data_IF_232225918385
#
_entry.id   IF_232225918385
#
_cell.length_a   1.000
_cell.length_b   1.000
_cell.length_c   1.000
_cell.angle_alpha   90.00
_cell.angle_beta   90.00
_cell.angle_gamma   90.00
#
_symmetry.space_group_name_H-M   'P 1'
#
loop_
_entity.id
_entity.type
_entity.pdbx_description
1 polymer ?
#
# COMPACT_ATOMS: atom_id res chain seq x y z
N UNK A 1 54.14 11.80 14.25
CA UNK A 1 54.00 12.00 12.32
C UNK A 1 52.70 11.58 12.41
N UNK A 2 51.78 13.02 12.44
CA UNK A 2 51.59 13.70 11.32
C UNK A 2 50.68 12.78 10.31
N UNK A 3 49.05 13.72 9.94
CA UNK A 3 48.54 13.98 9.15
C UNK A 3 47.25 14.40 9.50
N UNK A 4 47.01 15.78 9.39
CA UNK A 4 45.78 16.87 9.48
C UNK A 4 45.57 16.83 8.13
N UNK A 5 44.68 17.35 8.15
CA UNK A 5 43.66 17.64 6.95
C UNK A 5 41.98 17.55 7.49
N UNK A 6 41.33 18.34 6.94
CA UNK A 6 41.77 20.31 6.86
C UNK A 6 39.70 20.32 7.13
N UNK A 7 39.68 21.75 7.77
CA UNK A 7 38.61 21.97 7.69
C UNK A 7 38.47 23.28 6.26
N UNK A 8 37.06 23.27 5.49
CA UNK A 8 36.82 24.26 4.86
C UNK A 8 35.73 24.96 5.04
N UNK A 9 36.27 26.46 6.03
CA UNK A 9 35.07 27.25 6.35
C UNK A 9 35.09 27.90 4.53
N UNK A 10 33.70 28.90 4.46
CA UNK A 10 33.69 29.97 4.12
C UNK A 10 32.33 30.38 2.89
N UNK A 11 31.30 30.67 3.17
CA UNK A 11 31.04 31.85 3.06
C UNK A 11 29.69 32.81 3.66
N UNK A 12 29.92 33.62 3.99
CA UNK A 12 28.63 34.92 4.43
C UNK A 12 28.30 35.41 3.35
N UNK A 13 27.27 35.74 2.87
CA UNK A 13 27.05 36.76 1.90
C UNK A 13 25.16 37.17 2.10
N UNK A 14 25.25 38.25 2.46
CA UNK A 14 24.04 39.16 2.22
C UNK A 14 22.73 39.19 1.26
N UNK A 15 21.81 39.52 1.91
CA UNK A 15 20.44 39.29 1.21
C UNK A 15 19.32 39.30 1.70
N UNK A 16 18.26 39.89 2.00
CA UNK A 16 16.77 40.67 2.39
C UNK A 16 16.23 39.86 1.34
N UNK A 17 14.96 39.17 1.19
CA UNK A 17 13.99 38.49 0.03
C UNK A 17 13.24 37.68 0.17
N UNK A 18 11.58 38.07 0.49
CA UNK A 18 11.12 36.97 0.91
C UNK A 18 10.49 35.81 -0.27
N UNK A 19 9.94 34.77 0.32
CA UNK A 19 10.18 33.89 -1.18
C UNK A 19 10.07 32.23 -0.51
N UNK A 20 9.08 31.70 -0.05
CA UNK A 20 8.83 30.27 0.11
C UNK A 20 9.57 29.71 -1.09
N UNK A 21 10.53 28.94 -0.79
CA UNK A 21 10.94 28.18 -1.60
C UNK A 21 10.24 26.99 -1.32
N UNK A 22 9.55 25.80 -2.16
CA UNK A 22 9.14 24.66 -2.44
C UNK A 22 10.39 23.96 -2.41
N UNK A 23 10.94 23.30 -1.51
CA UNK A 23 12.48 22.50 -1.83
C UNK A 23 11.60 21.33 -2.85
N UNK A 24 12.58 21.45 -3.69
CA UNK A 24 12.79 20.14 -4.67
C UNK A 24 12.87 18.89 -3.72
N UNK A 25 11.87 18.71 -3.56
CA UNK A 25 11.81 16.89 -3.16
C UNK A 25 12.50 15.73 -4.38
N UNK A 26 14.22 16.12 -3.81
CA UNK A 26 15.17 14.96 -4.34
C UNK A 26 14.35 13.68 -4.27
N UNK A 27 14.63 12.87 -5.71
CA UNK A 27 14.31 11.56 -5.46
C UNK A 27 15.26 10.22 -5.01
N UNK A 28 15.23 10.88 -3.49
CA UNK A 28 16.07 9.77 -2.72
C UNK A 28 16.36 8.78 -3.07
N UNK A 29 17.88 8.09 -3.36
CA UNK A 29 18.22 7.36 -3.46
C UNK A 29 17.18 6.30 -2.74
N UNK A 30 16.68 5.11 -3.19
CA UNK A 30 16.12 4.34 -2.30
C UNK A 30 17.27 3.12 -1.81
N UNK A 31 17.53 3.50 -0.56
CA UNK A 31 18.49 2.36 0.24
C UNK A 31 18.09 0.72 -0.47
N UNK A 32 18.97 -0.04 -0.93
CA UNK A 32 18.21 -1.45 -0.72
C UNK A 32 17.99 -2.16 0.40
N UNK A 33 18.59 -1.38 1.98
CA UNK A 33 18.20 -2.06 2.77
C UNK A 33 16.49 -1.94 3.17
N UNK A 34 15.92 -1.14 2.10
CA UNK A 34 14.13 -0.95 2.81
C UNK A 34 13.20 -1.65 1.64
N UNK A 35 14.13 -3.32 1.08
CA UNK A 35 13.39 -3.75 -0.02
C UNK A 35 13.07 -5.46 0.50
N UNK A 36 12.24 -5.65 1.02
CA UNK A 36 12.47 -7.40 1.37
C UNK A 36 11.07 -8.20 0.09
N UNK A 37 11.36 -9.21 -0.18
CA UNK A 37 10.45 -10.26 -0.75
C UNK A 37 9.30 -10.57 -0.06
N UNK A 38 8.45 -10.51 -1.15
CA UNK A 38 7.03 -10.74 -0.67
C UNK A 38 6.03 -11.74 -1.29
N UNK A 39 5.48 -12.85 -0.17
CA UNK A 39 5.03 -13.92 -1.40
C UNK A 39 3.52 -13.80 -0.20
N UNK A 40 2.55 -13.80 -1.34
CA UNK A 40 0.84 -14.05 -1.14
C UNK A 40 0.26 -14.99 -1.39
N UNK A 41 -0.22 -16.03 0.16
CA UNK A 41 -0.90 -16.89 -0.32
C UNK A 41 -2.17 -16.85 -0.10
N UNK A 42 -3.73 -16.42 -0.90
CA UNK A 42 -4.84 -16.48 -1.11
C UNK A 42 -6.00 -17.99 -0.49
N UNK A 43 -6.05 -17.62 0.99
CA UNK A 43 -6.53 -19.03 0.78
C UNK A 43 -8.15 -19.15 0.86
N UNK A 44 -9.08 -18.02 1.09
CA UNK A 44 -10.19 -18.22 0.44
C UNK A 44 -11.01 -16.72 0.17
N UNK A 45 -12.12 -16.66 -0.71
CA UNK A 45 -12.80 -15.56 -1.06
C UNK A 45 -14.24 -16.10 -0.83
N UNK A 46 -14.81 -15.46 0.03
CA UNK A 46 -16.87 -15.10 0.17
C UNK A 46 -17.08 -14.42 -0.85
N UNK A 47 -17.72 -15.27 -1.43
CA UNK A 47 -18.38 -14.17 -2.83
C UNK A 47 -19.94 -13.53 -2.13
N UNK A 48 -20.40 -14.05 -0.73
CA UNK A 48 -21.17 -13.60 -0.42
C UNK A 48 -20.78 -12.25 0.90
N UNK A 49 -20.06 -12.40 1.52
CA UNK A 49 -19.47 -11.43 2.49
C UNK A 49 -18.51 -10.46 1.31
N UNK A 50 -17.75 -10.47 0.39
CA UNK A 50 -16.79 -9.83 -0.69
C UNK A 50 -15.61 -10.12 0.46
N UNK A 51 -15.25 -11.05 1.35
CA UNK A 51 -14.50 -11.33 1.98
C UNK A 51 -13.49 -12.04 1.67
N UNK A 52 -12.03 -11.82 1.78
CA UNK A 52 -10.57 -12.73 1.29
C UNK A 52 -10.09 -12.85 3.28
N UNK A 53 -9.04 -14.31 2.82
CA UNK A 53 -8.20 -14.51 3.42
C UNK A 53 -7.05 -14.90 3.19
N UNK A 54 -5.75 -14.47 3.56
CA UNK A 54 -4.59 -15.40 3.03
C UNK A 54 -3.59 -15.64 4.38
N UNK A 55 -2.35 -16.17 3.86
CA UNK A 55 -0.95 -15.36 4.47
C UNK A 55 -0.03 -14.35 3.74
N UNK A 56 0.65 -13.49 4.49
CA UNK A 56 1.73 -13.21 3.67
C UNK A 56 3.37 -13.42 4.59
N UNK A 57 4.02 -13.69 3.90
CA UNK A 57 5.41 -13.80 3.90
C UNK A 57 6.09 -13.13 3.54
N UNK A 58 6.85 -12.30 4.27
CA UNK A 58 7.73 -11.43 4.36
C UNK A 58 9.39 -12.27 4.48
N UNK A 59 9.86 -12.02 3.56
CA UNK A 59 11.20 -12.93 3.11
C UNK A 59 12.61 -11.58 2.82
N UNK A 60 14.03 -11.81 3.88
CA UNK A 60 15.00 -11.01 3.69
C UNK A 60 14.40 -9.56 4.52
N UNK A 61 13.75 -9.79 5.42
CA UNK A 61 13.17 -8.48 6.33
C UNK A 61 14.76 -7.94 7.12
N UNK A 62 15.37 -6.81 7.12
CA UNK A 62 16.58 -6.53 8.14
C UNK A 62 16.18 -7.10 9.15
N UNK A 63 17.73 -7.31 9.71
CA UNK A 63 18.05 -7.78 10.95
C UNK A 63 16.16 -9.25 11.60
N UNK A 64 15.99 -10.14 10.60
CA UNK A 64 15.16 -11.04 10.85
C UNK A 64 15.52 -12.28 9.97
N UNK A 65 16.48 -13.11 10.40
CA UNK A 65 17.16 -14.40 10.07
C UNK A 65 16.00 -15.71 9.36
N UNK A 66 14.74 -15.26 9.73
CA UNK A 66 13.74 -16.39 9.66
C UNK A 66 12.46 -15.34 8.24
N UNK A 67 11.74 -15.93 7.53
CA UNK A 67 10.62 -15.40 7.05
C UNK A 67 9.99 -14.62 8.38
N UNK A 68 9.01 -13.59 8.20
CA UNK A 68 8.34 -13.16 8.96
C UNK A 68 6.26 -13.40 8.00
N UNK A 69 5.62 -14.10 8.77
CA UNK A 69 4.53 -14.87 8.49
C UNK A 69 3.35 -14.07 8.62
N UNK A 70 2.58 -13.95 8.47
CA UNK A 70 1.19 -12.79 8.86
C UNK A 70 -0.45 -13.66 8.16
N UNK A 71 -1.08 -13.24 9.04
CA UNK A 71 -2.38 -13.89 8.66
C UNK A 71 -3.37 -12.49 8.40
N UNK A 72 -4.15 -12.31 7.39
CA UNK A 72 -4.65 -11.12 7.03
C UNK A 72 -6.02 -11.47 6.42
N UNK A 73 -6.73 -10.26 6.74
CA UNK A 73 -8.25 -11.17 5.78
C UNK A 73 -8.01 -9.42 5.28
N UNK A 74 -9.05 -9.83 4.22
CA UNK A 74 -9.65 -8.03 3.53
C UNK A 74 -10.62 -8.34 2.83
N UNK A 75 -11.26 -7.12 2.13
CA UNK A 75 -12.65 -6.63 1.74
C UNK A 75 -12.69 -6.10 0.44
N UNK A 76 -12.91 -7.05 -1.03
CA UNK A 76 -13.01 -6.04 -1.97
C UNK A 76 -14.25 -4.68 -1.89
N UNK A 77 -14.15 -3.53 -2.77
CA UNK A 77 -15.19 -2.82 -2.72
C UNK A 77 -15.50 -3.18 -3.61
N UNK A 78 -17.04 -3.17 -3.66
CA UNK A 78 -18.41 -3.52 -4.61
C UNK A 78 -18.24 -2.74 -5.04
N UNK A 79 -17.80 -1.86 -6.25
CA UNK A 79 -18.29 -0.58 -7.06
C UNK A 79 -19.90 -0.67 -7.49
N UNK A 80 -19.54 -1.79 -8.37
CA UNK A 80 -21.24 -2.01 -9.43
C UNK A 80 -22.51 -2.31 -7.94
N UNK A 81 -22.54 -2.24 -6.79
CA UNK A 81 -23.16 -2.26 -5.72
C UNK A 81 -23.26 -0.88 -5.41
N UNK A 82 -22.99 0.20 -5.78
CA UNK A 82 -22.20 1.54 -5.00
C UNK A 82 -21.92 1.91 -3.80
N UNK A 83 -20.87 1.20 -3.39
CA UNK A 83 -20.01 0.64 -2.60
C UNK A 83 -19.28 2.33 -2.80
N UNK A 84 -18.69 3.20 -2.19
CA UNK A 84 -17.56 4.24 -2.22
C UNK A 84 -15.93 3.85 -2.17
N UNK A 85 -14.87 4.78 -2.78
CA UNK A 85 -13.69 4.21 -2.08
C UNK A 85 -13.31 4.61 -0.61
N UNK A 86 -14.13 5.41 -0.16
CA UNK A 86 -13.93 5.52 1.42
C UNK A 86 -14.40 4.94 2.02
N UNK A 87 -13.58 4.74 3.27
CA UNK A 87 -13.35 4.30 4.53
C UNK A 87 -14.74 4.81 5.18
N UNK A 88 -15.59 3.90 5.73
CA UNK A 88 -16.63 4.78 6.66
C UNK A 88 -16.32 4.41 7.73
N UNK A 89 -15.71 5.65 7.84
CA UNK A 89 -15.65 6.28 9.64
C UNK A 89 -16.04 6.78 9.94
N UNK A 90 -16.31 6.86 11.16
CA UNK A 90 -17.68 7.57 12.28
C UNK A 90 -17.14 9.61 12.30
N UNK A 91 -17.21 10.34 13.16
CA UNK A 91 -17.32 11.71 13.22
C UNK A 91 -16.14 11.94 12.37
N UNK A 92 -14.63 11.68 11.83
CA UNK A 92 -13.88 11.90 11.45
C UNK A 92 -14.20 11.53 9.82
N UNK A 93 -15.00 11.51 9.22
CA UNK A 93 -14.99 11.07 7.48
C UNK A 93 -14.61 11.78 6.48
N UNK A 94 -14.15 13.18 6.76
CA UNK A 94 -13.32 13.77 5.41
C UNK A 94 -11.94 13.59 5.54
N UNK A 95 -11.74 13.38 6.86
CA UNK A 95 -10.09 13.36 6.73
C UNK A 95 -9.59 12.06 6.52
N UNK A 96 -10.71 11.10 6.80
CA UNK A 96 -10.07 9.80 5.80
C UNK A 96 -10.25 9.55 4.52
N UNK A 97 -11.53 10.14 4.00
CA UNK A 97 -11.50 10.28 2.71
C UNK A 97 -10.90 10.88 2.50
N UNK A 98 -9.99 11.66 2.55
CA UNK A 98 -8.94 12.87 2.31
C UNK A 98 -7.63 11.97 2.09
N UNK A 99 -7.51 11.59 2.98
CA UNK A 99 -6.38 10.24 3.40
C UNK A 99 -6.08 8.97 2.19
N UNK A 100 -7.50 8.30 2.23
CA UNK A 100 -7.84 7.13 1.26
C UNK A 100 -7.79 7.79 -0.34
N UNK A 101 -8.54 9.24 -0.91
CA UNK A 101 -7.89 9.77 -2.01
C UNK A 101 -6.83 9.68 -2.35
N UNK A 102 -5.81 10.33 -1.39
CA UNK A 102 -3.98 10.40 -1.52
C UNK A 102 -3.78 9.05 -1.39
N UNK A 103 -3.84 7.71 -1.27
CA UNK A 103 -3.27 6.57 -1.54
C UNK A 103 -4.24 6.12 -2.73
N UNK A 104 -5.19 5.93 -3.38
CA UNK A 104 -6.31 5.47 -3.83
C UNK A 104 -5.40 6.33 -5.56
N UNK A 105 -5.02 7.95 -5.42
CA UNK A 105 -4.85 8.55 -6.36
C UNK A 105 -2.90 7.93 -7.08
N UNK A 106 -2.61 7.20 -6.52
CA UNK A 106 -1.17 6.55 -6.40
C UNK A 106 -1.29 4.79 -6.64
N UNK A 107 -2.34 4.41 -7.31
CA UNK A 107 -2.82 3.05 -7.13
C UNK A 107 -3.55 2.66 -8.26
N UNK A 108 -3.65 1.54 -9.22
CA UNK A 108 -4.55 1.09 -10.07
C UNK A 108 -5.03 2.14 -11.05
N UNK A 109 -6.31 1.88 -11.15
CA UNK A 109 -6.98 2.82 -12.33
C UNK A 109 -6.51 4.54 -12.04
N UNK A 110 -6.30 4.69 -10.82
CA UNK A 110 -6.03 6.57 -10.75
C UNK A 110 -4.73 6.73 -10.82
N UNK A 111 -3.59 6.09 -10.62
CA UNK A 111 -2.18 6.33 -10.75
C UNK A 111 -2.20 7.22 -12.27
N UNK A 112 -1.32 8.11 -11.83
CA UNK A 112 -1.28 9.38 -13.16
C UNK A 112 -2.53 9.24 -13.98
N UNK A 113 -3.45 9.23 -13.60
CA UNK A 113 -4.54 9.76 -14.71
C UNK A 113 -5.35 10.84 -13.45
N UNK A 114 -5.21 10.59 -12.67
CA UNK A 114 -6.32 11.85 -11.32
C UNK A 114 -5.61 11.91 -10.32
N UNK A 115 -5.64 13.15 -9.63
CA UNK A 115 -5.19 13.93 -8.66
C UNK A 115 -6.17 13.65 -7.64
N UNK A 116 -5.62 13.35 -6.44
CA UNK A 116 -6.63 13.79 -5.05
C UNK A 116 -7.96 14.52 -4.86
N UNK A 117 -7.41 15.56 -5.45
CA UNK A 117 -8.59 16.83 -5.66
C UNK A 117 -9.66 16.23 -6.55
N UNK A 118 -9.61 15.77 -7.81
CA UNK A 118 -10.23 15.10 -8.65
C UNK A 118 -10.85 14.33 -8.24
N UNK A 119 -10.19 12.69 -8.23
CA UNK A 119 -10.90 12.25 -7.25
C UNK A 119 -12.01 12.25 -6.36
N UNK A 120 -11.63 12.93 -5.66
CA UNK A 120 -12.39 13.49 -4.17
C UNK A 120 -13.86 14.38 -4.99
N UNK A 121 -13.81 14.65 -6.27
CA UNK A 121 -15.14 15.78 -6.61
C UNK A 121 -15.72 14.41 -7.28
N UNK A 122 -14.95 13.56 -8.02
CA UNK A 122 -15.71 12.77 -9.57
C UNK A 122 -16.10 11.05 -8.67
N UNK A 123 -15.59 10.88 -7.81
CA UNK A 123 -15.94 9.83 -6.97
C UNK A 123 -17.61 9.47 -6.37
N UNK A 124 -18.21 10.51 -6.79
CA UNK A 124 -19.69 10.73 -6.28
C UNK A 124 -19.79 10.30 -7.41
N UNK A 125 -19.86 10.51 -8.68
CA UNK A 125 -19.96 9.80 -9.96
C UNK A 125 -20.00 8.56 -10.03
N UNK A 126 -21.02 7.35 -9.63
CA UNK A 126 -20.88 6.26 -10.09
C UNK A 126 -20.67 5.97 -10.96
N UNK A 127 -21.38 6.07 -11.90
CA UNK A 127 -21.26 5.80 -13.15
C UNK A 127 -19.50 6.20 -13.64
N UNK A 128 -19.03 6.43 -13.18
CA UNK A 128 -17.64 7.43 -13.86
C UNK A 128 -16.62 6.32 -12.89
N UNK A 129 -17.00 6.44 -11.66
CA UNK A 129 -15.66 4.71 -11.05
C UNK A 129 -16.34 3.78 -11.35
N UNK A 130 -17.12 3.32 -11.91
CA UNK A 130 -17.29 1.75 -12.35
C UNK A 130 -16.28 1.99 -13.43
N UNK A 131 -16.50 2.89 -14.60
CA UNK A 131 -15.74 3.45 -15.99
C UNK A 131 -14.04 2.85 -15.58
N UNK A 132 -13.85 3.56 -14.87
CA UNK A 132 -12.48 4.16 -14.36
C UNK A 132 -12.21 2.64 -13.33
N UNK A 133 -12.78 1.84 -12.79
CA UNK A 133 -12.68 0.79 -12.31
C UNK A 133 -12.84 -0.62 -12.77
N UNK A 134 -13.46 -0.74 -13.80
CA UNK A 134 -14.12 -1.57 -14.78
C UNK A 134 -12.76 -3.01 -14.42
N UNK A 135 -11.48 -2.57 -14.85
CA UNK A 135 -10.51 -3.55 -15.14
C UNK A 135 -9.76 -3.76 -14.05
N UNK A 136 -10.57 -3.28 -12.98
CA UNK A 136 -9.50 -3.78 -11.57
C UNK A 136 -10.46 -4.32 -10.43
N UNK A 137 -9.81 -4.65 -9.26
CA UNK A 137 -10.92 -5.01 -8.35
C UNK A 137 -9.79 -4.40 -6.94
N UNK A 138 -10.67 -3.51 -6.11
CA UNK A 138 -9.92 -2.92 -5.45
C UNK A 138 -10.60 -3.59 -4.00
N UNK A 139 -9.20 -2.87 -3.50
CA UNK A 139 -9.48 -4.38 -2.29
C UNK A 139 -8.94 -3.30 -0.87
N UNK A 140 -9.12 -3.55 0.41
CA UNK A 140 -8.50 -3.38 1.82
C UNK A 140 -8.18 -4.61 2.62
N UNK A 141 -6.75 -4.56 2.52
CA UNK A 141 -6.26 -5.65 3.38
C UNK A 141 -5.83 -5.50 4.71
N UNK A 142 -5.70 -6.49 5.31
CA UNK A 142 -5.59 -5.92 7.15
C UNK A 142 -4.69 -7.33 7.75
N UNK A 143 -3.48 -7.07 8.04
CA UNK A 143 -2.73 -7.87 9.10
C UNK A 143 -3.33 -8.31 9.98
N UNK A 144 -3.78 -9.05 10.55
CA UNK A 144 -4.64 -9.48 11.72
C UNK A 144 -3.89 -10.36 13.09
N UNK A 145 -2.89 -10.76 12.67
CA UNK A 145 -1.87 -11.73 13.53
C UNK A 145 -0.49 -12.07 12.91
N UNK A 146 0.81 -11.94 13.86
CA UNK A 146 1.99 -12.97 13.20
C UNK A 146 1.61 -14.35 13.35
N UNK A 147 1.76 -14.83 12.40
CA UNK A 147 2.39 -16.69 12.45
C UNK A 147 2.75 -17.57 13.50
N UNK A 148 4.20 -16.80 13.00
CA UNK A 148 5.52 -17.40 13.32
C UNK A 148 6.63 -17.36 13.88
N UNK A 149 6.26 -15.96 14.54
CA UNK A 149 6.78 -15.05 15.38
C UNK A 149 6.39 -14.40 16.71
N UNK A 150 7.27 -14.11 17.76
CA UNK A 150 5.91 -12.91 18.44
C UNK A 150 5.82 -11.54 17.91
N UNK A 151 5.36 -11.11 18.42
CA UNK A 151 5.45 -9.21 18.11
C UNK A 151 7.03 -9.13 18.58
N UNK A 152 7.52 -9.17 19.43
CA UNK A 152 8.59 -8.69 19.97
C UNK A 152 9.96 -9.31 19.40
N UNK A 153 9.31 -10.21 18.74
CA UNK A 153 10.98 -11.09 17.66
C UNK A 153 11.14 -10.18 16.44
N UNK A 154 10.29 -9.72 16.11
CA UNK A 154 10.05 -8.93 14.80
C UNK A 154 9.88 -7.27 14.88
N UNK A 155 10.86 -6.52 14.04
CA UNK A 155 11.08 -5.16 14.04
C UNK A 155 9.57 -4.43 12.92
N UNK A 156 8.92 -5.46 12.26
CA UNK A 156 7.85 -4.86 11.37
C UNK A 156 6.76 -4.93 11.89
N UNK A 157 5.95 -3.43 12.08
CA UNK A 157 4.63 -3.18 12.84
C UNK A 157 3.34 -3.78 11.43
N UNK A 158 2.43 -4.17 11.99
CA UNK A 158 1.36 -4.74 10.83
C UNK A 158 -0.31 -4.04 11.61
N UNK A 159 0.00 -2.60 12.42
CA UNK A 159 -1.24 -2.01 12.98
C UNK A 159 -1.99 -1.71 11.81
N UNK A 160 -1.06 -1.02 10.50
CA UNK A 160 -2.03 -0.31 9.63
C UNK A 160 -2.70 -1.24 8.87
N UNK A 161 -3.10 -0.89 7.35
CA UNK A 161 -3.97 -1.88 6.61
C UNK A 161 -3.18 -1.17 5.42
N UNK A 162 -3.46 -2.08 3.97
CA UNK A 162 -3.16 -2.04 2.86
C UNK A 162 -4.77 -1.48 1.82
N UNK A 163 -4.34 -0.43 1.52
CA UNK A 163 -5.17 -0.30 0.14
C UNK A 163 -4.46 -0.61 -1.50
N UNK A 164 -5.22 -1.78 -1.31
CA UNK A 164 -4.96 -2.98 -2.83
C UNK A 164 -5.30 -2.89 -4.45
N UNK A 165 -4.90 -2.70 -5.49
CA UNK A 165 -5.80 -2.98 -6.71
C UNK A 165 -5.08 -4.30 -7.31
N UNK A 166 -6.02 -4.62 -7.65
CA UNK A 166 -5.52 -6.10 -8.29
C UNK A 166 -5.90 -5.60 -9.99
N UNK A 167 -5.35 -6.01 -11.32
CA UNK A 167 -5.57 -5.65 -12.08
C UNK A 167 -6.29 -7.22 -13.20
N UNK A 168 -7.14 -6.79 -13.76
CA UNK A 168 -8.26 -8.13 -13.74
C UNK A 168 -7.40 -8.81 -15.12
N UNK A 169 -6.78 -8.04 -16.18
CA UNK A 169 -5.93 -8.91 -17.54
C UNK A 169 -4.74 -9.53 -17.32
N UNK A 170 -4.03 -9.24 -16.15
CA UNK A 170 -2.95 -9.47 -15.97
C UNK A 170 -2.85 -10.43 -14.64
N UNK A 171 -3.44 -10.06 -13.78
CA UNK A 171 -3.03 -10.34 -12.32
C UNK A 171 -1.99 -9.64 -11.56
N UNK A 172 -1.86 -8.82 -12.23
CA UNK A 172 -0.88 -7.95 -11.32
C UNK A 172 -1.35 -7.12 -9.49
N UNK A 173 -0.69 -7.23 -8.65
CA UNK A 173 -1.52 -6.21 -7.78
C UNK A 173 -0.34 -4.90 -7.16
N UNK A 174 -1.35 -4.54 -7.46
CA UNK A 174 -0.27 -3.20 -6.49
C UNK A 174 -0.80 -2.55 -5.23
N UNK A 175 0.19 -2.30 -4.27
CA UNK A 175 -1.11 -2.16 -2.79
C UNK A 175 -0.11 -0.57 -2.08
N UNK A 176 -0.34 -0.47 -1.32
CA UNK A 176 0.38 0.92 -0.14
C UNK A 176 -0.19 0.52 1.30
N UNK A 177 1.01 0.39 1.61
CA UNK A 177 0.46 0.49 3.51
C UNK A 177 0.17 1.62 3.75
N UNK A 178 -1.02 1.61 4.95
CA UNK A 178 -1.60 2.84 5.43
C UNK A 178 -1.52 2.74 6.92
N UNK A 179 -0.20 3.25 7.16
CA UNK A 179 0.11 3.47 9.25
C UNK A 179 0.80 4.60 9.51
N UNK A 180 -0.19 5.66 9.91
CA UNK A 180 0.35 7.15 9.79
C UNK A 180 1.78 6.99 10.88
N UNK A 181 1.56 5.86 11.67
CA UNK A 181 3.24 5.99 12.62
C UNK A 181 4.81 5.44 11.25
N UNK A 182 4.09 5.10 10.45
CA UNK A 182 5.28 4.87 9.53
C UNK A 182 5.59 5.74 8.12
N UNK A 183 6.89 5.37 7.53
CA UNK A 183 6.84 6.51 6.48
C UNK A 183 5.67 6.10 5.22
N UNK A 184 5.15 6.80 4.93
CA UNK A 184 4.14 6.58 4.15
C UNK A 184 4.40 5.69 2.85
N UNK A 185 3.46 5.70 2.26
CA UNK A 185 3.36 4.79 0.19
C UNK A 185 4.37 3.89 0.55
N UNK A 186 5.03 3.12 1.40
CA UNK A 186 5.92 1.18 1.66
C UNK A 186 4.77 0.68 0.34
N UNK A 187 5.13 0.26 -0.51
CA UNK A 187 4.48 0.21 -2.04
C UNK A 187 4.72 -1.97 -1.39
N UNK A 188 3.64 -2.72 -2.09
CA UNK A 188 3.40 -3.51 -2.15
C UNK A 188 3.15 -4.30 -4.07
N UNK A 189 3.93 -4.94 -4.00
CA UNK A 189 3.83 -5.23 -5.83
C UNK A 189 3.93 -6.91 -5.97
N UNK A 190 3.27 -7.56 -6.55
CA UNK A 190 2.71 -9.18 -6.84
C UNK A 190 2.50 -9.15 -8.00
N UNK A 191 3.36 -10.52 -8.52
CA UNK A 191 2.82 -10.76 -9.93
C UNK A 191 2.23 -12.64 -9.61
N UNK A 192 1.34 -12.95 -10.40
CA UNK A 192 0.83 -14.46 -10.15
C UNK A 192 1.99 -15.06 -10.18
N UNK A 193 2.41 -16.39 -9.43
CA UNK A 193 2.83 -17.47 -9.51
C UNK A 193 3.16 -18.42 -10.52
N UNK A 194 1.57 -18.02 -11.31
CA UNK A 194 2.38 -19.34 -12.22
C UNK A 194 1.95 -18.51 -13.57
N UNK A 195 2.84 -18.40 -14.86
CA UNK A 195 2.50 -17.71 -16.11
C UNK A 195 1.13 -18.29 -16.46
N UNK A 196 0.01 -16.99 -16.75
CA UNK A 196 -1.33 -16.95 -17.46
C UNK A 196 -2.00 -17.62 -16.11
N UNK A 197 -1.64 -17.88 -14.95
CA UNK A 197 -2.45 -18.41 -13.90
C UNK A 197 -3.61 -17.56 -13.42
N UNK A 198 -4.65 -17.18 -13.51
CA UNK A 198 -5.48 -16.59 -12.40
C UNK A 198 -5.88 -17.63 -11.06
N UNK A 199 -5.53 -17.75 -10.10
CA UNK A 199 -5.52 -18.13 -8.82
C UNK A 199 -5.34 -19.31 -8.57
N UNK A 200 -4.30 -20.16 -8.15
CA UNK A 200 -4.63 -21.46 -7.70
C UNK A 200 -5.03 -21.27 -6.30
N UNK A 201 -6.24 -21.96 -6.40
CA UNK A 201 -6.80 -22.60 -5.40
C UNK A 201 -6.95 -23.60 -5.48
N UNK A 202 -6.39 -24.59 -3.43
CA UNK A 202 -6.39 -25.80 -3.68
C UNK A 202 -7.83 -25.60 -2.60
N UNK A 203 -8.75 -26.50 -3.43
CA UNK A 203 -10.48 -26.24 -2.47
C UNK A 203 -10.57 -27.66 -1.06
N UNK A 204 -10.29 -27.58 0.09
CA UNK A 204 -10.81 -28.76 0.94
C UNK A 204 -11.87 -28.22 2.04
N UNK A 205 -12.86 -28.74 2.12
CA UNK A 205 -13.79 -28.42 2.70
C UNK A 205 -13.66 -29.55 4.03
N UNK A 206 -13.65 -28.61 5.23
CA UNK A 206 -14.36 -29.73 6.61
C UNK A 206 -15.48 -29.89 7.02
N UNK A 207 -16.46 -31.03 7.05
CA UNK A 207 -17.12 -31.61 6.97
C UNK A 207 -17.43 -31.64 8.89
#
# INVERSE_FOLDING_TARGET
MLRERRERVAAVGTGRGGGARWANMEVGERREDEQWGVKVIIHTYSSLTHTITGLMHAVGVPSSPKPITTFFTGSTINIPAGEGLWSRSGMGGVKQASLDAEYWARLGPFKGVVGKEELMARSRDQRWLEEMTRGWVLMRWKEREFVNVAPTECTLTIAGHYLIALERSTGQVEGLYCDPSTPPYQRLQLSPAVPGGRFALGSFEFR
#
